data_IF_487674756135
#
_entry.id   IF_487674756135
#
_cell.length_a   1.000
_cell.length_b   1.000
_cell.length_c   1.000
_cell.angle_alpha   90.00
_cell.angle_beta   90.00
_cell.angle_gamma   90.00
#
_symmetry.space_group_name_H-M   'P 1'
#
loop_
_entity.id
_entity.type
_entity.pdbx_description
1 polymer ?
#
# COMPACT_ATOMS: atom_id res chain seq x y z
N UNK A 1 15.00 0.60 -17.34
CA UNK A 1 14.77 1.12 -16.09
C UNK A 1 13.60 0.16 -15.10
N UNK A 2 12.54 0.49 -16.13
CA UNK A 2 10.95 0.59 -15.55
C UNK A 2 10.82 -1.07 -15.14
N UNK A 3 11.07 -1.66 -16.14
CA UNK A 3 10.96 -3.49 -16.08
C UNK A 3 12.15 -3.99 -14.82
N UNK A 4 12.96 -3.55 -14.56
CA UNK A 4 13.95 -3.85 -14.07
C UNK A 4 13.57 -3.08 -12.05
N UNK A 5 12.48 -2.23 -11.72
CA UNK A 5 11.63 -1.52 -10.35
C UNK A 5 10.84 -2.46 -10.11
N UNK A 6 10.44 -3.94 -11.11
CA UNK A 6 9.01 -4.59 -10.62
C UNK A 6 9.87 -5.78 -9.79
N UNK A 7 11.34 -5.93 -10.00
CA UNK A 7 12.08 -7.24 -9.26
C UNK A 7 12.46 -6.80 -7.68
N UNK A 8 11.47 -5.33 -7.18
CA UNK A 8 12.51 -5.15 -5.96
C UNK A 8 10.80 -5.50 -4.81
N UNK A 9 9.18 -5.66 -5.32
CA UNK A 9 8.26 -6.07 -4.77
C UNK A 9 8.43 -7.54 -4.90
N UNK A 10 8.99 -8.26 -6.06
CA UNK A 10 9.17 -9.37 -6.53
C UNK A 10 10.33 -10.38 -5.45
N UNK A 11 11.36 -9.30 -4.99
CA UNK A 11 11.87 -9.55 -4.33
C UNK A 11 11.33 -9.64 -2.90
N UNK A 12 10.84 -8.65 -2.62
CA UNK A 12 9.99 -9.01 -1.28
C UNK A 12 9.43 -9.81 -0.79
N UNK A 13 8.38 -10.03 -1.75
CA UNK A 13 7.54 -11.08 -1.54
C UNK A 13 8.49 -12.58 -1.38
N UNK A 14 9.42 -12.63 -2.53
CA UNK A 14 10.12 -14.39 -2.31
C UNK A 14 10.59 -13.88 -1.35
N UNK A 15 11.60 -13.20 -0.95
CA UNK A 15 12.71 -13.17 0.13
C UNK A 15 11.70 -13.15 1.42
N UNK A 16 10.59 -12.48 1.46
CA UNK A 16 9.68 -12.52 2.91
C UNK A 16 9.04 -13.94 3.02
N UNK A 17 8.35 -14.36 2.73
CA UNK A 17 8.33 -15.76 2.57
C UNK A 17 9.24 -16.98 3.00
N UNK A 18 10.12 -16.72 2.02
CA UNK A 18 11.59 -17.45 2.29
C UNK A 18 12.15 -17.48 3.56
N UNK A 19 12.12 -16.30 3.91
CA UNK A 19 13.18 -15.67 5.39
C UNK A 19 12.91 -16.23 6.26
N UNK A 20 10.98 -16.00 6.68
CA UNK A 20 10.40 -16.36 7.75
C UNK A 20 9.71 -17.78 8.28
N UNK A 21 10.16 -18.76 6.82
CA UNK A 21 9.77 -20.03 7.24
C UNK A 21 10.17 -20.38 8.40
N UNK A 22 12.15 -20.48 9.00
CA UNK A 22 12.55 -21.25 9.71
C UNK A 22 12.32 -20.26 11.27
N UNK A 23 11.56 -19.34 11.23
CA UNK A 23 11.46 -18.57 12.50
C UNK A 23 9.94 -18.98 13.27
N UNK A 24 9.65 -19.33 14.31
CA UNK A 24 8.39 -19.48 15.23
C UNK A 24 7.68 -18.41 15.90
N UNK A 25 8.86 -17.07 15.78
CA UNK A 25 8.02 -16.00 16.35
C UNK A 25 7.45 -14.98 16.12
N UNK A 26 6.78 -14.86 16.05
CA UNK A 26 6.09 -13.90 15.09
C UNK A 26 6.48 -12.80 15.20
N UNK A 27 6.96 -12.15 16.58
CA UNK A 27 7.66 -10.93 16.42
C UNK A 27 8.88 -10.75 15.15
N UNK A 28 9.55 -11.92 15.18
CA UNK A 28 10.87 -12.23 14.46
C UNK A 28 10.24 -12.13 12.87
N UNK A 29 9.23 -12.62 12.59
CA UNK A 29 8.88 -12.82 11.42
C UNK A 29 8.61 -11.49 11.41
N UNK A 30 8.02 -10.76 11.34
CA UNK A 30 7.46 -9.30 11.02
C UNK A 30 8.72 -8.44 11.44
N UNK A 31 9.79 -8.29 11.93
CA UNK A 31 10.84 -7.60 12.27
C UNK A 31 12.06 -8.16 10.71
N UNK A 32 11.67 -9.48 10.16
CA UNK A 32 12.22 -9.86 9.09
C UNK A 32 11.84 -8.89 7.72
N UNK A 33 10.64 -9.04 7.89
CA UNK A 33 9.95 -8.15 6.88
C UNK A 33 9.59 -6.95 6.98
N UNK A 34 9.79 -6.02 7.50
CA UNK A 34 10.04 -5.08 8.10
C UNK A 34 11.34 -4.39 7.42
N UNK A 35 12.41 -4.94 7.67
CA UNK A 35 13.64 -5.21 7.05
C UNK A 35 13.63 -5.31 5.64
N UNK A 36 13.16 -6.23 5.00
CA UNK A 36 12.79 -6.55 3.83
C UNK A 36 12.55 -5.03 2.91
N UNK A 37 11.39 -4.63 3.38
CA UNK A 37 10.64 -3.54 2.47
C UNK A 37 10.92 -1.88 3.04
N UNK A 38 12.13 -2.21 3.78
CA UNK A 38 12.82 -0.85 4.36
C UNK A 38 13.72 -0.58 3.49
N UNK A 39 14.83 -1.67 2.94
CA UNK A 39 15.81 -2.32 1.87
C UNK A 39 15.15 -1.78 0.64
N UNK A 40 13.86 -2.17 0.05
CA UNK A 40 13.36 -2.33 -1.04
C UNK A 40 12.64 -1.08 -1.27
N UNK A 41 12.15 0.21 0.01
CA UNK A 41 11.89 1.49 0.02
C UNK A 41 13.64 2.08 -0.22
N UNK A 42 14.90 1.48 0.31
CA UNK A 42 15.80 2.76 -0.07
C UNK A 42 16.43 2.44 -1.12
N UNK A 43 16.35 0.89 -1.60
CA UNK A 43 16.64 0.82 -3.37
C UNK A 43 15.60 1.62 -4.08
N UNK A 44 14.04 1.58 -3.93
CA UNK A 44 13.66 2.24 -4.69
C UNK A 44 13.25 4.08 -4.77
N UNK A 45 13.97 4.57 -3.63
CA UNK A 45 14.51 6.48 -3.52
C UNK A 45 15.39 6.53 -4.02
N UNK A 46 16.64 5.33 -4.28
CA UNK A 46 18.05 5.81 -4.92
C UNK A 46 17.92 5.68 -6.37
N UNK A 47 16.84 4.34 -6.53
CA UNK A 47 16.45 4.47 -8.12
C UNK A 47 16.14 5.29 -8.98
N UNK A 48 15.16 5.87 -8.45
CA UNK A 48 13.89 7.24 -8.73
C UNK A 48 14.22 8.49 -7.74
N UNK A 49 15.59 8.56 -7.12
CA UNK A 49 15.89 10.14 -6.57
C UNK A 49 15.98 10.95 -7.16
N UNK A 50 15.54 10.96 -8.61
CA UNK A 50 16.13 12.31 -9.53
C UNK A 50 14.30 12.59 -10.06
N UNK A 51 13.36 11.86 -10.43
CA UNK A 51 11.89 11.69 -10.50
C UNK A 51 11.29 12.31 -8.98
N UNK A 52 11.66 12.06 -8.12
CA UNK A 52 11.84 12.30 -6.88
C UNK A 52 11.92 13.69 -6.16
N UNK A 53 12.95 14.12 -6.69
CA UNK A 53 13.63 15.53 -6.46
C UNK A 53 12.70 16.53 -6.99
N UNK A 54 13.04 16.27 -8.51
CA UNK A 54 12.01 16.92 -9.45
C UNK A 54 11.01 17.48 -9.10
N UNK A 55 9.99 16.33 -9.02
CA UNK A 55 8.46 16.45 -9.00
C UNK A 55 8.61 16.99 -7.24
N UNK A 56 8.87 16.98 -6.06
CA UNK A 56 8.92 17.71 -5.36
C UNK A 56 9.67 19.35 -5.03
N UNK A 57 9.82 19.76 -6.39
CA UNK A 57 10.42 21.08 -6.55
C UNK A 57 9.09 21.96 -6.59
N UNK A 58 7.90 21.04 -8.06
CA UNK A 58 6.95 21.44 -7.94
C UNK A 58 5.72 21.58 -6.99
N UNK A 59 5.90 20.15 -6.40
CA UNK A 59 5.00 19.90 -5.24
C UNK A 59 5.02 20.87 -3.98
N UNK A 60 6.05 21.07 -3.70
CA UNK A 60 6.27 21.72 -2.87
C UNK A 60 5.61 22.93 -2.28
N UNK A 61 6.14 24.25 -3.59
CA UNK A 61 5.01 25.52 -3.16
C UNK A 61 3.61 25.78 -3.22
N UNK A 62 2.76 24.63 -3.65
CA UNK A 62 1.62 24.21 -3.55
C UNK A 62 1.46 22.84 -2.44
N UNK A 63 1.74 22.88 -1.68
CA UNK A 63 1.66 21.10 -0.64
C UNK A 63 0.92 21.45 0.32
N UNK A 64 0.04 22.80 0.62
CA UNK A 64 -1.26 22.78 1.12
C UNK A 64 -2.31 22.25 0.38
N UNK A 65 -2.50 22.62 -0.77
CA UNK A 65 -3.49 22.86 -1.92
C UNK A 65 -3.41 21.25 -2.29
N UNK A 66 -2.24 20.80 -2.71
CA UNK A 66 -1.89 19.37 -2.50
C UNK A 66 -2.15 18.49 -1.68
N UNK A 67 -2.01 18.81 -0.42
CA UNK A 67 -2.57 17.88 1.05
C UNK A 67 -4.41 17.98 0.88
N UNK A 68 -5.06 19.12 0.49
CA UNK A 68 -6.40 19.00 0.76
C UNK A 68 -6.70 18.10 -0.36
N UNK A 69 -6.31 17.96 -1.69
CA UNK A 69 -6.79 17.27 -2.52
C UNK A 69 -6.31 15.73 -2.50
N UNK A 70 -5.19 15.40 -1.39
CA UNK A 70 -5.03 14.36 -1.08
C UNK A 70 -5.90 13.83 -0.07
N UNK A 71 -6.43 14.53 0.77
CA UNK A 71 -7.34 13.73 1.47
C UNK A 71 -8.87 14.01 1.26
N UNK A 72 -9.58 14.70 0.12
CA UNK A 72 -10.26 14.70 -0.69
C UNK A 72 -10.06 12.97 -1.62
N UNK A 73 -8.99 12.34 -2.15
CA UNK A 73 -9.01 11.42 -2.77
C UNK A 73 -8.82 9.85 -1.56
N UNK A 74 -8.64 10.40 -0.25
CA UNK A 74 -8.48 9.54 0.51
C UNK A 74 -9.78 8.96 1.46
N UNK A 75 -10.43 10.03 1.19
CA UNK A 75 -11.81 9.91 1.20
C UNK A 75 -12.64 9.11 0.63
N UNK A 76 -12.82 9.32 -0.86
CA UNK A 76 -12.67 8.56 -2.17
C UNK A 76 -12.59 7.22 -1.86
N UNK A 77 -11.34 7.04 -1.48
CA UNK A 77 -10.24 5.72 -1.21
C UNK A 77 -11.83 4.76 -0.38
N UNK A 78 -11.35 5.63 0.58
CA UNK A 78 -12.47 4.53 1.89
C UNK A 78 -13.90 4.36 1.82
N UNK A 79 -14.75 5.08 0.80
CA UNK A 79 -15.90 4.83 -0.09
C UNK A 79 -15.57 3.62 -1.02
N UNK A 80 -15.23 3.46 -1.77
CA UNK A 80 -14.45 2.89 -3.33
C UNK A 80 -14.19 1.69 -2.58
N UNK A 81 -13.47 1.17 -1.47
CA UNK A 81 -12.72 0.47 -1.10
C UNK A 81 -13.93 -0.49 -0.60
N UNK A 82 -14.81 -0.30 0.66
CA UNK A 82 -16.19 -1.07 1.12
C UNK A 82 -16.95 -1.30 0.04
N UNK A 83 -17.12 -0.29 -1.06
CA UNK A 83 -17.95 -0.49 -2.10
C UNK A 83 -18.11 -1.64 -3.46
N UNK A 84 -16.60 -1.22 -3.52
CA UNK A 84 -16.36 -3.00 -4.06
C UNK A 84 -16.46 -4.50 -3.77
N UNK A 85 -16.54 -4.04 -2.11
CA UNK A 85 -16.33 -5.13 -1.38
C UNK A 85 -17.59 -5.50 -1.16
N UNK A 86 -18.14 -4.75 -0.83
CA UNK A 86 -20.08 -5.08 -1.13
C UNK A 86 -20.38 -5.86 -2.19
N UNK A 87 -20.08 -4.87 -3.08
CA UNK A 87 -20.36 -5.67 -4.79
C UNK A 87 -20.00 -6.82 -4.41
N UNK A 88 -18.70 -7.09 -4.49
CA UNK A 88 -18.56 -8.62 -4.81
C UNK A 88 -19.03 -9.70 -4.28
N UNK A 89 -19.19 -9.36 -2.46
CA UNK A 89 -20.49 -10.42 -1.49
C UNK A 89 -21.32 -10.57 -2.00
N UNK A 90 -22.24 -9.78 -2.89
CA UNK A 90 -23.86 -9.68 -3.65
C UNK A 90 -23.46 -10.37 -4.53
N UNK A 91 -22.40 -10.68 -5.50
CA UNK A 91 -22.64 -11.83 -6.65
C UNK A 91 -21.53 -13.26 -6.25
N UNK A 92 -21.07 -13.14 -5.48
CA UNK A 92 -20.14 -13.99 -5.52
C UNK A 92 -20.71 -15.62 -3.66
N UNK A 93 -21.58 -14.52 -3.09
CA UNK A 93 -22.10 -15.18 -1.93
C UNK A 93 -20.74 -15.34 -0.61
N UNK A 94 -19.69 -15.00 -0.78
CA UNK A 94 -18.75 -14.89 -0.22
C UNK A 94 -19.01 -14.62 1.24
N UNK A 95 -19.61 -15.47 2.43
CA UNK A 95 -19.17 -15.52 3.57
C UNK A 95 -18.08 -14.90 4.12
N UNK A 96 -17.28 -13.49 3.89
CA UNK A 96 -16.39 -12.76 4.81
C UNK A 96 -16.72 -13.17 6.39
N UNK A 97 -16.21 -14.53 6.58
CA UNK A 97 -15.96 -14.76 7.81
C UNK A 97 -15.02 -13.24 9.04
N UNK A 98 -15.54 -12.54 8.81
CA UNK A 98 -14.86 -11.51 9.63
C UNK A 98 -14.34 -12.96 10.89
N UNK A 99 -13.18 -13.68 10.86
CA UNK A 99 -12.74 -14.63 12.20
C UNK A 99 -12.31 -13.11 12.91
N UNK A 100 -13.00 -13.68 13.97
CA UNK A 100 -12.94 -12.51 15.24
C UNK A 100 -11.45 -12.92 15.90
N UNK A 101 -10.38 -11.94 15.48
CA UNK A 101 -8.92 -11.91 15.72
C UNK A 101 -9.52 -11.35 17.27
N UNK A 102 -8.79 -11.56 18.39
CA UNK A 102 -8.97 -10.80 19.94
C UNK A 102 -7.72 -9.92 20.02
N UNK A 103 -8.47 -8.73 19.21
CA UNK A 103 -7.72 -7.52 18.71
C UNK A 103 -7.01 -7.11 19.70
N UNK A 104 -7.37 -6.99 21.09
CA UNK A 104 -7.49 -6.54 22.57
C UNK A 104 -6.37 -7.35 23.32
N UNK A 105 -5.39 -7.89 22.84
CA UNK A 105 -4.23 -8.79 23.65
C UNK A 105 -3.18 -7.30 23.69
N UNK A 106 -2.05 -7.64 24.93
CA UNK A 106 -1.52 -6.71 24.15
C UNK A 106 0.24 -6.58 23.43
N UNK A 107 -0.17 -8.26 23.50
CA UNK A 107 1.00 -8.99 22.10
C UNK A 107 0.55 -8.37 20.87
N UNK A 108 -0.94 -8.73 20.72
CA UNK A 108 -1.29 -8.69 19.31
C UNK A 108 -1.16 -7.10 19.06
N UNK A 109 -1.81 -6.42 19.99
CA UNK A 109 -1.51 -5.10 19.96
C UNK A 109 -0.61 -4.59 19.46
N UNK A 110 0.81 -4.87 20.12
CA UNK A 110 2.18 -4.55 19.93
C UNK A 110 2.95 -5.11 18.38
N UNK A 111 2.68 -6.56 18.23
CA UNK A 111 2.74 -6.58 17.03
C UNK A 111 1.89 -5.96 15.73
N UNK A 112 0.90 -5.83 15.30
CA UNK A 112 0.17 -4.71 15.39
C UNK A 112 0.57 -3.29 14.87
N UNK A 113 1.36 -2.78 16.45
CA UNK A 113 2.40 -1.21 15.51
C UNK A 113 3.67 -1.44 15.16
N UNK A 114 4.32 -2.71 15.44
CA UNK A 114 5.55 -3.23 14.88
C UNK A 114 5.30 -3.57 12.91
N UNK A 115 4.45 -3.85 13.12
CA UNK A 115 4.10 -4.87 11.42
C UNK A 115 3.48 -3.19 10.78
N UNK A 116 2.95 -2.17 11.49
CA UNK A 116 2.78 -1.33 10.93
C UNK A 116 3.64 -0.47 9.76
N UNK A 117 5.17 -0.79 10.24
CA UNK A 117 6.17 0.05 9.67
C UNK A 117 6.04 0.14 8.20
N UNK A 118 6.02 -1.44 7.77
CA UNK A 118 5.74 -1.22 6.44
C UNK A 118 4.92 -0.83 5.78
N UNK A 119 3.78 -0.32 6.75
CA UNK A 119 2.71 0.01 6.00
C UNK A 119 2.84 1.74 5.57
N UNK A 120 4.33 2.58 6.76
CA UNK A 120 4.80 3.94 6.72
C UNK A 120 5.65 3.77 5.29
N UNK A 121 6.63 2.40 4.82
CA UNK A 121 6.94 2.85 3.54
C UNK A 121 6.67 2.10 2.39
N UNK A 122 5.69 1.60 2.39
CA UNK A 122 4.72 0.59 0.84
C UNK A 122 4.53 1.90 0.15
N UNK A 123 3.41 2.73 0.34
CA UNK A 123 3.14 3.67 -0.56
C UNK A 123 4.34 4.38 -1.51
N UNK A 124 5.56 4.65 -0.72
CA UNK A 124 6.65 5.18 -1.72
C UNK A 124 7.28 4.11 -2.75
N UNK A 125 7.52 2.78 -2.12
CA UNK A 125 8.02 2.01 -2.95
C UNK A 125 7.05 1.68 -4.16
N UNK A 126 5.86 1.65 -4.07
CA UNK A 126 4.46 0.79 -4.86
C UNK A 126 4.14 1.98 -5.68
N UNK A 127 4.14 3.05 -4.98
CA UNK A 127 3.86 4.53 -6.23
C UNK A 127 4.98 4.46 -7.36
N UNK A 128 6.28 4.40 -6.96
CA UNK A 128 7.11 4.60 -7.28
C UNK A 128 7.16 3.70 -8.63
N UNK A 129 6.87 2.33 -8.23
CA UNK A 129 7.13 1.24 -9.02
C UNK A 129 5.98 0.83 -10.23
N UNK A 130 4.65 0.90 -9.84
CA UNK A 130 3.21 0.76 -10.35
C UNK A 130 2.78 1.70 -10.57
N UNK A 131 2.92 2.84 -10.74
CA UNK A 131 2.27 4.05 -11.14
C UNK A 131 3.56 4.94 -11.90
N UNK A 132 5.03 4.86 -11.11
CA UNK A 132 6.17 5.69 -12.24
C UNK A 132 6.50 4.48 -13.01
N UNK A 133 7.01 3.83 -12.94
CA UNK A 133 7.83 2.88 -13.82
C UNK A 133 7.18 2.47 -14.83
N UNK A 134 5.52 1.82 -14.07
CA UNK A 134 5.00 0.55 -14.68
C UNK A 134 4.07 1.59 -15.74
N UNK A 135 3.20 2.12 -15.33
CA UNK A 135 2.11 3.06 -15.89
C UNK A 135 2.42 4.38 -16.72
N UNK A 136 2.92 5.14 -16.00
CA UNK A 136 2.70 6.83 -16.41
C UNK A 136 3.82 7.11 -17.34
N UNK A 137 4.91 6.23 -17.62
CA UNK A 137 5.51 5.92 -18.94
C UNK A 137 4.71 5.38 -20.63
N UNK A 138 3.44 5.29 -19.70
CA UNK A 138 2.76 4.97 -21.71
C UNK A 138 1.44 6.19 -21.39
N UNK A 139 1.47 6.92 -20.53
CA UNK A 139 0.51 8.41 -20.98
C UNK A 139 0.62 9.12 -21.66
N UNK A 140 -0.48 9.54 -22.19
CA UNK A 140 -1.12 9.84 -23.90
C UNK A 140 -0.76 8.75 -25.16
N UNK A 141 -1.01 7.77 -24.99
CA UNK A 141 -0.16 6.43 -26.03
C UNK A 141 -1.71 5.83 -26.22
N UNK A 142 -2.86 6.93 -26.11
CA UNK A 142 -4.26 6.30 -27.00
C UNK A 142 -4.29 4.73 -25.84
N UNK A 143 -4.86 4.23 -26.65
CA UNK A 143 -5.12 2.66 -26.13
C UNK A 143 -4.29 1.72 -24.82
N UNK A 144 -2.39 1.63 -25.15
CA UNK A 144 -2.03 1.66 -24.28
C UNK A 144 -1.82 2.38 -23.03
N UNK A 145 -2.46 4.11 -22.99
CA UNK A 145 -2.50 4.29 -21.92
C UNK A 145 -3.06 3.20 -20.78
N UNK A 146 -4.62 3.22 -21.25
CA UNK A 146 -5.53 2.40 -20.36
C UNK A 146 -5.11 1.04 -20.12
N UNK A 147 -4.61 0.33 -20.96
CA UNK A 147 -3.62 -0.90 -20.88
C UNK A 147 -3.27 -1.15 -19.65
N UNK A 148 -1.93 -0.02 -19.77
CA UNK A 148 -1.22 -0.24 -18.61
C UNK A 148 -1.56 0.53 -17.67
N UNK A 149 -2.29 0.97 -17.35
CA UNK A 149 -3.39 1.39 -15.91
C UNK A 149 -4.06 0.11 -15.40
N UNK A 150 -4.69 -0.85 -16.48
CA UNK A 150 -4.93 -2.23 -16.38
C UNK A 150 -4.12 -2.88 -15.17
N UNK A 151 -3.06 -3.31 -16.51
CA UNK A 151 -1.81 -4.34 -15.68
C UNK A 151 -1.70 -3.53 -14.58
N UNK A 152 -0.89 -2.35 -14.57
CA UNK A 152 -0.72 -1.52 -13.15
C UNK A 152 -1.45 -2.09 -12.19
N UNK A 153 -2.75 -2.12 -12.16
CA UNK A 153 -3.85 -2.07 -11.14
C UNK A 153 -3.90 -3.39 -10.84
N UNK A 154 -4.05 -4.51 -11.52
CA UNK A 154 -3.78 -5.82 -11.52
C UNK A 154 -2.79 -6.42 -10.85
N UNK A 155 -1.80 -5.93 -11.66
CA UNK A 155 -0.40 -6.09 -10.32
C UNK A 155 -0.21 -5.98 -8.88
N UNK A 156 -0.83 -4.13 -8.78
CA UNK A 156 -0.83 -3.72 -7.64
C UNK A 156 -1.71 -4.63 -6.74
N UNK A 157 -3.29 -4.93 -6.60
CA UNK A 157 -3.65 -5.96 -6.18
C UNK A 157 -3.06 -7.67 -5.51
N UNK A 158 -2.41 -7.72 -6.64
CA UNK A 158 -1.71 -9.37 -6.49
C UNK A 158 -0.40 -8.98 -6.12
N UNK A 159 0.15 -8.22 -5.87
CA UNK A 159 1.24 -8.21 -4.58
C UNK A 159 0.75 -7.86 -3.40
N UNK A 160 -0.43 -7.38 -2.88
CA UNK A 160 -1.15 -8.30 -1.65
C UNK A 160 -0.77 -9.84 -1.50
N UNK A 161 -0.72 -10.63 -2.25
CA UNK A 161 -0.89 -11.91 -1.95
C UNK A 161 -1.00 -12.69 -0.76
N UNK A 162 -0.13 -12.18 0.12
CA UNK A 162 0.47 -12.83 1.41
C UNK A 162 -0.45 -12.18 2.30
N UNK A 163 -1.24 -10.86 2.20
CA UNK A 163 -2.08 -10.52 3.02
C UNK A 163 -3.52 -10.63 2.69
N UNK A 164 -3.58 -11.51 1.70
CA UNK A 164 -5.13 -12.56 1.86
C UNK A 164 -4.96 -13.59 1.50
N UNK A 165 -3.52 -14.23 1.93
CA UNK A 165 -3.23 -15.89 2.38
C UNK A 165 -3.69 -16.41 0.41
N UNK A 166 -3.78 -15.54 -0.02
CA UNK A 166 -3.60 -16.13 -2.05
C UNK A 166 -5.02 -15.97 -2.64
N UNK A 167 -5.99 -15.22 -1.42
CA UNK A 167 -7.56 -15.16 -1.61
C UNK A 167 -7.74 -14.04 -2.92
N UNK A 168 -7.75 -14.56 -4.07
CA UNK A 168 -7.46 -12.93 -5.28
C UNK A 168 -8.81 -12.72 -5.15
N UNK A 169 -9.82 -12.64 -4.59
CA UNK A 169 -11.38 -11.97 -4.78
C UNK A 169 -11.12 -10.93 -3.73
N UNK A 170 -10.64 -11.38 -2.92
CA UNK A 170 -9.86 -10.00 -1.68
C UNK A 170 -9.12 -9.25 -1.91
N UNK A 171 -8.62 -9.28 -3.04
CA UNK A 171 -7.14 -8.19 -4.02
C UNK A 171 -8.12 -7.62 -5.18
N UNK A 172 -9.52 -7.73 -5.66
CA UNK A 172 -9.51 -7.62 -6.23
C UNK A 172 -10.26 -5.61 -5.77
N UNK A 173 -10.75 -5.18 -4.39
CA UNK A 173 -10.91 -3.97 -4.07
C UNK A 173 -9.57 -3.10 -4.05
N UNK A 174 -8.74 -3.77 -3.75
CA UNK A 174 -7.25 -3.12 -4.36
C UNK A 174 -6.87 -2.98 -5.97
N UNK A 175 -7.12 -4.08 -6.38
CA UNK A 175 -6.64 -3.26 -8.13
C UNK A 175 -7.64 -2.49 -8.15
N UNK A 176 -9.03 -1.79 -7.72
CA UNK A 176 -9.67 -1.38 -8.09
C UNK A 176 -8.73 0.27 -7.17
N UNK A 177 -8.38 0.51 -6.17
CA UNK A 177 -7.67 1.42 -5.17
C UNK A 177 -6.79 1.70 -6.17
N UNK A 178 -6.05 0.64 -6.51
CA UNK A 178 -4.43 0.26 -7.80
C UNK A 178 -4.85 1.62 -9.34
N UNK A 179 -6.07 1.26 -9.40
CA UNK A 179 -6.53 2.15 -10.78
C UNK A 179 -6.98 3.61 -10.70
N UNK A 180 -7.72 3.89 -9.18
CA UNK A 180 -7.62 5.03 -8.29
C UNK A 180 -6.11 5.91 -8.13
N UNK A 181 -5.17 5.43 -7.25
CA UNK A 181 -3.84 6.40 -7.08
C UNK A 181 -3.33 6.17 -8.62
N UNK A 182 -3.41 5.04 -9.48
CA UNK A 182 -2.94 5.35 -11.19
C UNK A 182 -3.71 7.02 -11.81
N UNK A 183 -4.95 7.01 -11.79
CA UNK A 183 -6.20 7.66 -12.51
C UNK A 183 -5.19 9.06 -11.47
N UNK A 184 -5.04 9.34 -9.93
CA UNK A 184 -4.18 10.15 -9.26
C UNK A 184 -3.16 10.85 -9.98
N UNK A 185 -2.46 9.82 -9.82
CA UNK A 185 -0.89 10.30 -11.05
C UNK A 185 -0.91 10.64 -12.88
N UNK A 186 -1.99 10.17 -13.09
CA UNK A 186 -2.45 10.32 -14.40
C UNK A 186 -2.81 12.23 -14.65
N UNK A 187 -4.00 12.75 -14.21
CA UNK A 187 -4.17 13.95 -13.70
C UNK A 187 -3.00 14.76 -13.06
N UNK A 188 -2.30 14.52 -11.76
CA UNK A 188 -1.73 15.16 -11.46
C UNK A 188 -0.58 15.52 -12.00
N UNK A 189 0.40 14.67 -12.84
CA UNK A 189 1.62 14.93 -13.08
C UNK A 189 2.62 14.53 -12.30
N UNK A 190 2.63 14.69 -10.70
CA UNK A 190 3.46 14.91 -9.86
C UNK A 190 3.27 13.54 -9.12
N UNK A 191 4.38 12.73 -8.58
CA UNK A 191 4.37 11.45 -8.23
C UNK A 191 4.12 11.97 -5.97
N UNK A 192 4.31 12.76 -6.46
CA UNK A 192 4.06 13.39 -4.35
C UNK A 192 2.59 13.74 -4.20
N UNK A 193 2.10 13.88 -5.13
CA UNK A 193 0.61 14.26 -4.78
C UNK A 193 0.05 12.59 -4.58
N UNK A 194 0.47 11.51 -5.30
CA UNK A 194 0.26 10.50 -5.41
C UNK A 194 0.63 9.99 -4.41
N UNK A 195 2.19 9.62 -4.14
CA UNK A 195 2.47 9.20 -2.21
C UNK A 195 1.94 9.69 -1.74
N UNK A 196 1.63 11.30 -1.43
CA UNK A 196 0.89 11.49 -0.22
C UNK A 196 -0.19 11.24 -0.44
N UNK A 197 -1.39 11.02 -1.24
CA UNK A 197 -2.69 10.45 -1.06
C UNK A 197 -2.36 9.26 -0.22
N UNK A 198 -1.56 8.47 -0.91
CA UNK A 198 -1.73 6.71 -0.41
C UNK A 198 -1.02 6.74 0.98
N UNK A 199 -0.17 7.52 1.03
CA UNK A 199 1.02 7.63 2.53
C UNK A 199 -0.67 7.51 3.69
N UNK A 200 -1.49 8.95 3.37
CA UNK A 200 -2.14 9.53 4.28
C UNK A 200 -3.40 8.50 4.78
N UNK A 201 -4.15 7.59 3.10
CA UNK A 201 -4.57 6.46 3.20
C UNK A 201 -4.37 5.11 4.69
N UNK A 202 -2.70 5.05 4.17
CA UNK A 202 -2.33 4.14 4.75
C UNK A 202 -1.79 4.57 6.16
N UNK A 203 -1.48 5.83 6.57
CA UNK A 203 -0.95 6.57 8.09
C UNK A 203 -2.72 6.39 8.62
N UNK A 204 -3.52 6.22 8.62
CA UNK A 204 -4.75 5.99 9.37
C UNK A 204 -4.93 4.88 9.34
N UNK A 205 -4.15 3.78 9.33
CA UNK A 205 -4.31 2.31 9.83
C UNK A 205 -3.04 2.44 10.51
N UNK A 206 -1.81 3.18 10.60
CA UNK A 206 -0.56 2.90 11.43
C UNK A 206 -1.63 3.76 12.90
N UNK A 207 -2.34 4.87 13.16
CA UNK A 207 -2.92 5.55 13.77
C UNK A 207 -4.10 4.90 14.73
N UNK A 208 -4.75 4.16 13.81
CA UNK A 208 -5.17 2.70 14.60
C UNK A 208 -4.95 1.54 15.26
N UNK A 209 -3.48 1.29 14.93
CA UNK A 209 -2.99 0.10 15.17
C UNK A 209 -2.55 0.83 16.73
N UNK A 210 -1.84 2.14 16.41
CA UNK A 210 -1.50 2.86 18.27
C UNK A 210 -2.63 3.23 18.78
N UNK A 211 -3.88 3.54 18.72
CA UNK A 211 -4.58 3.56 19.91
C UNK A 211 -5.32 2.33 20.39
N UNK A 212 -5.28 0.90 18.70
CA UNK A 212 -5.66 -0.09 20.09
C UNK A 212 -4.73 -0.66 20.72
N UNK A 213 -3.23 -0.13 20.95
CA UNK A 213 -2.42 -0.40 21.76
C UNK A 213 -2.80 0.28 22.98
N UNK A 214 -2.31 1.63 22.78
CA UNK A 214 -2.82 2.85 24.21
C UNK A 214 -4.20 2.57 24.76
N UNK A 215 -5.14 1.79 24.19
CA UNK A 215 -6.69 0.99 24.61
C UNK A 215 -6.77 0.15 25.28
N UNK A 216 -5.35 -0.96 24.88
CA UNK A 216 -5.17 -1.99 25.41
C UNK A 216 -3.76 -2.05 26.95
N UNK A 217 -3.19 -1.10 26.41
CA UNK A 217 -2.51 -1.19 27.68
C UNK A 217 -3.04 -0.27 28.95
N UNK A 218 -4.21 0.55 28.62
CA UNK A 218 -5.17 0.91 30.00
C UNK A 218 -6.06 -0.01 30.10
N UNK A 219 -6.51 -0.67 29.75
CA UNK A 219 -7.01 -1.90 30.10
C UNK A 219 -6.77 -3.05 30.94
N UNK A 220 -5.56 -3.31 30.57
CA UNK A 220 -4.44 -3.96 31.59
C UNK A 220 -3.87 -3.92 32.90
N UNK A 221 -3.74 -2.02 32.88
CA UNK A 221 -3.71 -1.73 34.03
C UNK A 221 -5.16 -1.11 35.27
N UNK A 222 -5.93 -1.08 34.46
CA UNK A 222 -6.94 -1.25 35.40
C UNK A 222 -8.09 -2.24 36.03
#
# INVERSE_FOLDING_TARGET
>A
MALYALLIPIAELILGDFLVKPFHSKLVQVIIVDVIFFIGFLVAIWMFKDVLKRDWQAFKPHFWRGTLLAIGAVVITYILLPLVRSGLGLFLHTSSAAGGVDVLSAQTAGLGVIASLTTLMAPFTEEIIFRHAWFYQWRNRGIVTWLMLILSSIMFGLFHWNNFNGDITQMIPYMVVGAWFGLIYYWSKNIWQNILTHFLFDFVQVLAAVFVLVMTLMHVTG
#
